data_IF_698128812538
#
_entry.id   IF_698128812538
#
_cell.length_a   1.000
_cell.length_b   1.000
_cell.length_c   1.000
_cell.angle_alpha   90.00
_cell.angle_beta   90.00
_cell.angle_gamma   90.00
#
_symmetry.space_group_name_H-M   'P 1'
#
loop_
_entity.id
_entity.type
_entity.pdbx_description
1 polymer ?
#
# COMPACT_ATOMS: atom_id res chain seq x y z
N UNK A 1 -0.03 8.96 27.88
CA UNK A 1 0.39 9.19 26.31
C UNK A 1 -1.22 9.44 25.83
N UNK A 2 -1.72 10.77 25.99
CA UNK A 2 -2.85 10.22 24.89
C UNK A 2 -2.74 9.74 23.78
N UNK A 3 -4.05 8.59 23.51
CA UNK A 3 -3.96 8.17 22.18
C UNK A 3 -4.12 9.69 21.03
N UNK A 4 -3.14 9.42 19.85
CA UNK A 4 -3.79 10.61 18.73
C UNK A 4 -5.35 9.99 18.63
N UNK A 5 -5.85 11.44 18.31
CA UNK A 5 -7.02 11.29 17.92
C UNK A 5 -7.31 10.19 16.03
N UNK A 6 -6.42 10.23 15.20
CA UNK A 6 -6.25 9.62 13.92
C UNK A 6 -5.94 8.10 14.63
N UNK A 7 -5.76 7.55 15.53
CA UNK A 7 -5.11 6.53 15.66
C UNK A 7 -6.46 5.52 16.47
N UNK A 8 -7.10 6.20 17.39
CA UNK A 8 -8.19 6.33 17.72
C UNK A 8 -9.17 5.71 16.92
N UNK A 9 -9.44 6.65 15.79
CA UNK A 9 -10.68 6.46 14.84
C UNK A 9 -9.92 5.14 14.08
N UNK A 10 -8.89 5.01 13.36
CA UNK A 10 -8.27 4.05 13.12
C UNK A 10 -8.43 2.46 13.46
N UNK A 11 -8.06 2.90 14.63
CA UNK A 11 -8.72 1.67 15.77
C UNK A 11 -9.78 1.43 15.57
N UNK A 12 -11.01 2.02 15.66
CA UNK A 12 -12.00 2.10 15.66
C UNK A 12 -12.90 1.46 14.14
N UNK A 13 -11.97 1.73 12.84
CA UNK A 13 -12.43 1.09 11.92
C UNK A 13 -11.57 -0.22 12.12
N UNK A 14 -10.25 -1.14 12.14
CA UNK A 14 -9.74 -2.50 12.60
C UNK A 14 -10.89 -2.95 13.48
N UNK A 15 -11.37 -2.39 14.77
CA UNK A 15 -11.93 -2.89 15.35
C UNK A 15 -13.66 -3.47 15.07
N UNK A 16 -14.39 -2.48 13.92
CA UNK A 16 -15.49 -2.63 13.32
C UNK A 16 -15.17 -4.21 12.43
N UNK A 17 -14.25 -4.08 11.47
CA UNK A 17 -13.63 -4.70 10.74
C UNK A 17 -13.16 -6.26 11.42
N UNK A 18 -12.97 -6.52 12.66
CA UNK A 18 -12.77 -7.40 13.10
C UNK A 18 -14.06 -8.15 13.76
N UNK A 19 -15.01 -7.25 13.87
CA UNK A 19 -16.22 -7.84 14.34
C UNK A 19 -17.35 -8.22 12.74
N UNK A 20 -16.66 -8.05 11.49
CA UNK A 20 -17.43 -8.45 10.36
C UNK A 20 -18.63 -7.42 10.33
N UNK A 21 -18.50 -5.95 10.76
CA UNK A 21 -18.76 -4.86 10.24
C UNK A 21 -18.98 -3.92 9.26
N UNK A 22 -18.96 -4.42 8.11
CA UNK A 22 -17.72 -4.24 7.30
C UNK A 22 -19.15 -2.99 6.24
N UNK A 23 -20.30 -2.68 6.68
CA UNK A 23 -20.76 -1.61 6.44
C UNK A 23 -20.35 -0.18 7.35
N UNK A 24 -20.34 -0.42 8.64
CA UNK A 24 -19.57 0.73 9.47
C UNK A 24 -17.95 0.60 9.68
N UNK A 25 -17.52 -0.31 8.91
CA UNK A 25 -16.12 -0.10 8.64
C UNK A 25 -15.75 0.54 7.39
N UNK A 26 -16.47 0.37 6.65
CA UNK A 26 -16.54 1.49 5.38
C UNK A 26 -16.92 2.46 5.47
N UNK A 27 -17.58 3.25 6.26
CA UNK A 27 -18.48 4.28 6.19
C UNK A 27 -17.37 5.16 7.40
N UNK A 28 -16.91 4.85 8.26
CA UNK A 28 -15.41 5.33 9.37
C UNK A 28 -14.59 5.37 8.65
N UNK A 29 -13.93 4.02 7.52
CA UNK A 29 -12.96 3.83 6.77
C UNK A 29 -12.45 5.23 5.49
N UNK A 30 -13.89 5.71 4.79
CA UNK A 30 -14.34 6.71 4.17
C UNK A 30 -13.91 8.34 4.71
N UNK A 31 -14.93 8.50 5.60
CA UNK A 31 -14.86 9.06 6.50
C UNK A 31 -13.60 9.90 7.08
N UNK A 32 -12.87 8.82 7.59
CA UNK A 32 -11.57 9.69 8.22
C UNK A 32 -10.15 9.50 7.03
N UNK A 33 -10.10 8.73 6.34
CA UNK A 33 -9.53 8.72 4.60
C UNK A 33 -9.88 10.09 3.91
N UNK A 34 -11.29 10.48 4.17
CA UNK A 34 -11.59 12.07 3.68
C UNK A 34 -11.20 12.99 4.72
N UNK A 35 -11.58 13.05 5.57
CA UNK A 35 -10.80 13.79 6.52
C UNK A 35 -9.46 13.98 6.29
N UNK A 36 -8.47 13.23 6.73
CA UNK A 36 -7.02 13.09 6.61
C UNK A 36 -6.66 13.92 5.27
N UNK A 37 -7.35 13.17 4.19
CA UNK A 37 -6.62 14.10 2.81
C UNK A 37 -7.59 15.81 3.11
N UNK A 38 -8.73 16.01 3.47
CA UNK A 38 -8.95 16.71 3.02
C UNK A 38 -7.70 18.03 4.19
N UNK A 39 -7.55 17.35 5.39
CA UNK A 39 -5.94 18.08 6.59
C UNK A 39 -4.69 17.84 5.15
N UNK A 40 -4.59 17.18 4.49
CA UNK A 40 -3.24 16.79 3.73
C UNK A 40 -3.45 18.37 2.82
N UNK A 41 -4.68 18.69 2.04
CA UNK A 41 -4.46 19.75 0.83
C UNK A 41 -4.43 20.65 2.24
N UNK A 42 -4.62 21.06 2.92
CA UNK A 42 -4.35 22.78 3.78
C UNK A 42 -2.48 22.32 4.60
N UNK A 43 -2.19 21.49 4.67
CA UNK A 43 -0.90 20.89 5.65
C UNK A 43 0.25 19.85 5.01
N UNK A 44 0.90 20.06 4.20
CA UNK A 44 1.78 18.79 3.66
C UNK A 44 2.74 18.70 4.30
N UNK A 45 3.53 17.90 4.99
CA UNK A 45 4.19 17.59 5.91
C UNK A 45 4.63 16.03 6.24
N UNK A 46 5.74 15.73 6.74
CA UNK A 46 6.20 14.44 7.26
C UNK A 46 5.04 13.26 8.06
N UNK A 47 4.27 14.68 9.09
CA UNK A 47 3.14 13.62 9.81
C UNK A 47 2.29 13.60 9.22
N UNK A 48 1.69 14.28 8.63
CA UNK A 48 0.22 14.10 7.69
C UNK A 48 0.57 13.02 6.68
N UNK A 49 1.54 12.75 5.84
CA UNK A 49 2.06 11.88 5.27
C UNK A 49 2.08 10.41 5.84
N UNK A 50 2.69 10.48 7.03
CA UNK A 50 2.04 9.32 7.66
C UNK A 50 0.65 8.97 8.08
N UNK A 51 0.16 9.86 8.83
CA UNK A 51 -1.06 9.80 8.77
C UNK A 51 -2.34 9.31 7.48
N UNK A 52 -1.42 10.21 6.24
CA UNK A 52 -2.36 9.61 5.21
C UNK A 52 -2.14 8.21 4.94
N UNK A 53 -0.86 7.64 4.81
CA UNK A 53 -0.46 6.69 5.12
C UNK A 53 -1.28 5.30 5.68
N UNK A 54 -1.36 5.62 7.20
CA UNK A 54 -2.11 4.69 8.15
C UNK A 54 -3.82 5.12 7.78
N UNK A 55 -4.19 6.29 7.78
CA UNK A 55 -5.64 6.28 6.67
C UNK A 55 -5.23 5.31 5.54
N UNK A 56 -4.76 5.33 4.83
CA UNK A 56 -4.81 4.69 3.16
C UNK A 56 -5.38 3.22 3.47
N UNK A 57 -4.21 2.55 3.96
CA UNK A 57 -3.74 1.30 5.06
C UNK A 57 -4.89 1.02 5.70
N UNK A 58 -6.05 1.39 6.55
CA UNK A 58 -6.79 0.75 7.16
C UNK A 58 -8.08 0.74 6.12
N UNK A 59 -8.27 1.93 5.02
CA UNK A 59 -9.02 2.20 4.38
C UNK A 59 -9.26 0.68 2.85
N UNK A 60 -7.65 0.24 2.89
CA UNK A 60 -7.82 -0.56 1.93
C UNK A 60 -7.97 -1.82 2.42
N UNK A 61 -7.92 -2.38 3.64
CA UNK A 61 -7.96 -3.45 4.30
C UNK A 61 -9.59 -3.89 4.31
N UNK A 62 -10.33 -2.78 4.50
CA UNK A 62 -11.77 -2.67 4.72
C UNK A 62 -12.11 -2.39 3.18
N UNK A 63 -11.69 -2.06 1.93
CA UNK A 63 -12.24 -2.10 0.63
C UNK A 63 -11.61 -3.50 -0.23
N UNK A 64 -10.54 -4.49 0.44
CA UNK A 64 -10.61 -5.92 0.63
C UNK A 64 -11.26 -7.11 0.93
N UNK A 65 -11.76 -6.42 2.17
CA UNK A 65 -12.59 -7.25 3.30
C UNK A 65 -13.98 -7.41 1.74
N UNK A 66 -14.10 -5.89 1.42
CA UNK A 66 -15.62 -5.81 0.55
C UNK A 66 -15.52 -6.25 -0.92
N UNK A 67 -13.96 -6.98 -1.27
CA UNK A 67 -13.44 -7.18 -2.66
C UNK A 67 -13.97 -6.01 -4.10
N UNK A 68 -13.33 -4.80 -3.35
CA UNK A 68 -13.74 -3.84 -3.55
C UNK A 68 -11.91 -3.55 -4.41
N UNK A 69 -11.59 -3.96 -5.21
CA UNK A 69 -10.29 -4.53 -4.95
C UNK A 69 -8.95 -3.54 -5.81
N UNK A 70 -10.11 -2.75 -6.83
CA UNK A 70 -9.96 -1.53 -7.53
C UNK A 70 -9.49 -0.57 -7.20
N UNK A 71 -10.50 -0.38 -6.23
CA UNK A 71 -10.60 1.04 -5.27
C UNK A 71 -9.35 1.18 -4.30
N UNK A 72 -9.30 0.18 -3.47
CA UNK A 72 -8.03 -0.23 -2.71
C UNK A 72 -6.40 -0.10 -3.27
N UNK A 73 -6.66 -0.64 -4.74
CA UNK A 73 -5.24 0.00 -5.16
C UNK A 73 -5.16 0.93 -5.88
N UNK A 74 -6.21 2.12 -6.42
CA UNK A 74 -6.30 3.07 -6.50
C UNK A 74 -6.38 4.03 -5.49
N UNK A 75 -6.24 3.67 -4.36
CA UNK A 75 -6.24 4.42 -2.82
C UNK A 75 -4.57 4.23 -2.76
N UNK A 76 -4.18 2.90 -2.52
CA UNK A 76 -2.58 2.52 -2.62
C UNK A 76 -1.58 3.66 -3.20
N UNK A 77 -1.71 3.62 -4.73
CA UNK A 77 -0.96 3.96 -5.53
C UNK A 77 -1.42 5.69 -5.21
N UNK A 78 -2.52 6.44 -5.11
CA UNK A 78 -2.23 7.78 -4.33
C UNK A 78 -1.49 8.18 -3.21
N UNK A 79 -1.44 7.02 -2.25
CA UNK A 79 -1.15 7.26 -1.29
C UNK A 79 0.61 7.37 -1.42
N UNK A 80 1.20 6.58 -2.54
CA UNK A 80 2.19 6.36 -2.71
C UNK A 80 2.69 7.57 -3.74
N UNK A 81 1.82 7.73 -4.28
CA UNK A 81 1.92 9.35 -5.21
C UNK A 81 2.54 10.51 -4.08
N UNK A 82 1.36 10.80 -3.19
CA UNK A 82 1.08 11.78 -2.47
C UNK A 82 2.50 11.91 -1.65
N UNK A 83 2.52 11.15 -0.71
CA UNK A 83 3.53 10.93 0.55
C UNK A 83 5.09 10.52 -0.23
N UNK A 84 5.66 10.45 -1.64
CA UNK A 84 6.67 10.06 -2.03
C UNK A 84 7.90 11.10 -1.85
N UNK A 85 7.46 12.76 -1.53
CA UNK A 85 8.61 13.48 -1.61
C UNK A 85 8.78 13.71 -0.13
N UNK A 86 7.79 13.31 0.96
CA UNK A 86 7.84 13.09 2.41
C UNK A 86 8.61 12.22 3.17
N UNK A 87 8.99 12.04 4.51
CA UNK A 87 9.42 11.32 5.09
C UNK A 87 8.76 10.31 6.00
N UNK A 88 7.82 9.54 5.11
CA UNK A 88 7.03 8.49 6.12
C UNK A 88 7.39 7.32 6.89
N UNK A 89 6.68 6.92 7.72
CA UNK A 89 7.35 6.07 8.93
C UNK A 89 7.39 4.29 7.85
N UNK A 90 8.71 3.88 7.94
CA UNK A 90 9.22 2.14 7.02
C UNK A 90 7.81 1.32 7.32
N UNK A 91 7.69 1.79 8.29
CA UNK A 91 6.18 0.10 8.53
C UNK A 91 4.76 0.54 8.09
N UNK A 92 4.87 1.79 7.83
CA UNK A 92 3.78 2.44 7.13
C UNK A 92 3.94 2.04 5.85
N UNK A 93 4.90 2.35 5.03
CA UNK A 93 4.97 2.34 3.88
C UNK A 93 5.25 0.50 3.35
N UNK A 94 6.08 -0.27 4.52
CA UNK A 94 6.15 -1.90 4.49
C UNK A 94 4.58 -2.07 4.01
N UNK A 95 3.75 -1.91 4.91
CA UNK A 95 2.29 -2.18 5.06
C UNK A 95 1.38 -2.19 3.73
N UNK A 96 1.44 -0.59 3.44
CA UNK A 96 1.37 -0.37 1.95
C UNK A 96 1.51 -0.84 0.74
N UNK A 97 3.14 -1.25 0.87
CA UNK A 97 3.57 -1.94 -0.11
C UNK A 97 2.92 -3.74 -0.05
N UNK A 98 2.75 -4.21 1.06
CA UNK A 98 2.10 -5.77 1.70
C UNK A 98 0.77 -5.77 0.87
N UNK A 99 -0.23 -4.38 1.23
CA UNK A 99 -1.38 -4.44 0.90
C UNK A 99 -1.79 -4.48 -0.34
N UNK A 100 -0.84 -3.66 -1.15
CA UNK A 100 -0.71 -3.33 -2.64
C UNK A 100 -0.43 -4.76 -3.64
N UNK A 101 0.79 -5.41 -3.08
CA UNK A 101 0.74 -7.17 -3.32
C UNK A 101 -0.29 -7.44 -3.20
N UNK A 102 -0.91 -8.16 -1.88
CA UNK A 102 -2.02 -8.88 -1.85
C UNK A 102 -3.03 -8.56 -3.08
N UNK A 103 -3.24 -7.38 -3.23
CA UNK A 103 -4.34 -6.73 -4.33
C UNK A 103 -4.11 -7.44 -5.74
N UNK A 104 -2.41 -7.16 -5.71
CA UNK A 104 -2.21 -7.36 -7.36
C UNK A 104 -1.93 -8.87 -7.09
N UNK A 105 -1.42 -10.35 -6.45
CA UNK A 105 -1.64 -11.28 -6.06
C UNK A 105 -2.87 -11.49 -6.60
N UNK A 106 -3.77 -11.27 -5.83
CA UNK A 106 -5.68 -11.67 -5.83
C UNK A 106 -6.19 -11.52 -7.38
N UNK A 107 -5.59 -10.27 -7.76
CA UNK A 107 -6.05 -10.01 -9.02
C UNK A 107 -5.60 -10.68 -10.14
N UNK A 108 -4.68 -11.27 -10.13
CA UNK A 108 -3.39 -12.48 -11.11
C UNK A 108 -3.83 -13.30 -10.84
N UNK A 109 -4.41 -14.06 -9.64
CA UNK A 109 -4.92 -15.54 -9.59
C UNK A 109 -6.28 -15.25 -10.02
N UNK A 110 -7.48 -14.25 -9.78
CA UNK A 110 -8.64 -14.44 -10.59
C UNK A 110 -8.36 -13.98 -12.26
N UNK A 111 -7.63 -13.45 -12.73
CA UNK A 111 -7.51 -13.86 -14.21
C UNK A 111 -6.84 -14.20 -15.43
N UNK A 112 -7.88 -14.46 -16.21
CA UNK A 112 -6.44 -15.61 -17.27
C UNK A 112 -4.92 -15.06 -17.85
N UNK A 113 -4.34 -15.75 -17.90
CA UNK A 113 -3.26 -15.25 -18.52
C UNK A 113 -3.49 -14.59 -19.26
N UNK A 114 -2.83 -13.44 -19.53
CA UNK A 114 -2.95 -12.42 -20.72
C UNK A 114 -2.01 -13.22 -21.76
N UNK A 115 -2.82 -13.07 -23.24
CA UNK A 115 -1.91 -13.67 -24.31
C UNK A 115 -1.15 -12.61 -25.07
N UNK A 116 -0.91 -11.54 -24.68
CA UNK A 116 -0.22 -10.34 -25.29
C UNK A 116 0.57 -9.91 -24.27
N UNK A 117 2.00 -10.04 -24.96
CA UNK A 117 3.07 -9.87 -24.18
C UNK A 117 3.64 -8.18 -23.59
N UNK A 118 2.57 -6.85 -23.94
CA UNK A 118 2.90 -6.05 -23.10
C UNK A 118 2.17 -6.15 -21.43
N UNK A 119 1.29 -6.58 -21.47
CA UNK A 119 0.70 -6.45 -20.47
C UNK A 119 1.44 -7.48 -19.55
N UNK A 120 1.99 -8.52 -19.94
CA UNK A 120 3.09 -9.41 -18.82
C UNK A 120 4.09 -8.24 -18.87
N UNK A 121 4.71 -7.61 -19.75
CA UNK A 121 5.69 -6.43 -19.20
C UNK A 121 5.58 -5.62 -18.69
N UNK A 122 4.12 -5.25 -18.44
CA UNK A 122 3.71 -4.31 -17.49
C UNK A 122 3.55 -4.55 -15.82
N UNK A 123 3.39 -5.89 -15.40
CA UNK A 123 2.76 -6.45 -14.93
C UNK A 123 4.38 -6.43 -14.12
N UNK A 124 5.18 -7.60 -14.80
CA UNK A 124 6.37 -7.85 -14.07
C UNK A 124 7.21 -6.58 -14.02
N UNK A 125 6.89 -4.75 -14.69
CA UNK A 125 7.40 -4.00 -13.93
C UNK A 125 6.91 -3.24 -12.71
N UNK A 126 5.21 -3.88 -12.84
CA UNK A 126 4.73 -3.57 -11.69
C UNK A 126 5.53 -4.09 -10.25
N UNK A 127 5.81 -5.25 -10.69
CA UNK A 127 6.40 -6.15 -9.61
C UNK A 127 7.79 -5.90 -8.83
N UNK A 128 7.74 -5.86 -9.95
CA UNK A 128 9.40 -5.21 -9.77
C UNK A 128 10.00 -4.01 -9.06
N UNK A 129 9.08 -2.61 -9.24
CA UNK A 129 9.19 -1.95 -8.41
C UNK A 129 8.37 -1.89 -6.81
N UNK A 130 6.99 -2.59 -7.09
CA UNK A 130 6.54 -3.18 -5.94
C UNK A 130 7.80 -4.06 -4.74
N UNK A 131 8.54 -4.93 -5.86
CA UNK A 131 9.16 -5.57 -4.85
C UNK A 131 10.31 -4.76 -4.04
N UNK A 132 10.93 -3.85 -4.79
CA UNK A 132 12.70 -3.31 -4.77
C UNK A 132 12.02 -2.24 -3.45
N UNK A 133 10.76 -1.29 -3.76
CA UNK A 133 10.06 -0.47 -2.36
C UNK A 133 10.11 -1.76 -1.33
N UNK A 134 9.66 -2.99 -1.39
CA UNK A 134 9.20 -4.01 -0.35
C UNK A 134 10.44 -4.26 0.48
N UNK A 135 11.60 -4.76 -0.49
CA UNK A 135 13.14 -4.98 0.14
C UNK A 135 13.45 -3.93 0.70
N UNK A 136 13.82 -3.05 0.55
CA UNK A 136 13.97 -1.38 1.44
C UNK A 136 13.20 -1.28 2.48
N UNK A 137 11.55 -1.21 2.73
CA UNK A 137 11.19 -0.94 3.42
C UNK A 137 11.18 -2.19 4.71
N UNK A 138 11.33 -3.15 4.23
CA UNK A 138 11.53 -4.48 4.96
C UNK A 138 12.84 -4.74 5.75
N UNK A 139 13.76 -4.13 5.06
CA UNK A 139 15.18 -3.69 6.23
C UNK A 139 15.20 -2.59 6.74
N UNK A 140 14.48 -1.39 6.27
CA UNK A 140 14.20 0.02 7.42
C UNK A 140 13.42 -0.46 8.29
N UNK A 141 12.42 -1.27 8.16
CA UNK A 141 11.29 -1.61 9.88
C UNK A 141 11.83 -2.50 10.41
N UNK A 142 12.67 -3.38 10.18
CA UNK A 142 13.52 -4.52 10.75
C UNK A 142 14.53 -3.94 11.68
N UNK A 143 15.26 -3.07 11.14
CA UNK A 143 16.51 -2.32 11.78
C UNK A 143 15.70 -1.41 13.24
N UNK A 144 14.39 -0.42 12.88
CA UNK A 144 14.27 0.14 14.19
C UNK A 144 12.81 -0.77 15.02
N UNK A 145 12.55 -1.41 14.30
CA UNK A 145 11.72 -2.83 15.35
C UNK A 145 11.60 -4.17 14.63
N UNK A 146 12.84 -4.85 14.96
CA UNK A 146 12.59 -6.11 15.10
C UNK A 146 11.61 -7.18 15.03
N UNK A 147 10.64 -6.60 15.59
CA UNK A 147 9.42 -7.14 16.44
C UNK A 147 8.12 -6.96 15.46
N UNK A 148 8.59 -5.91 14.34
CA UNK A 148 7.24 -5.35 13.85
C UNK A 148 6.33 -6.64 13.06
N UNK A 149 4.93 -6.97 13.52
CA UNK A 149 4.44 -7.81 12.66
C UNK A 149 4.33 -8.32 11.39
N UNK A 150 4.51 -7.16 10.46
CA UNK A 150 4.60 -7.00 9.07
C UNK A 150 5.39 -7.79 8.56
N UNK A 151 6.58 -7.86 9.08
CA UNK A 151 7.94 -8.46 8.60
C UNK A 151 7.77 -9.93 8.41
N UNK A 152 7.55 -11.25 9.04
CA UNK A 152 6.99 -12.40 8.36
C UNK A 152 6.47 -12.44 7.21
N UNK A 153 5.31 -11.48 6.96
CA UNK A 153 4.24 -11.43 5.72
C UNK A 153 5.18 -10.78 4.73
N UNK A 154 6.16 -9.69 4.75
CA UNK A 154 6.65 -9.00 3.52
C UNK A 154 7.62 -10.42 3.48
N UNK A 155 8.79 -10.79 4.34
CA UNK A 155 9.21 -11.71 3.62
C UNK A 155 8.95 -12.65 2.89
N UNK A 156 8.04 -13.69 3.15
CA UNK A 156 7.42 -14.49 2.39
C UNK A 156 6.83 -13.76 0.84
N UNK A 157 5.94 -12.41 0.87
CA UNK A 157 5.76 -11.98 -0.41
C UNK A 157 6.99 -11.83 -0.85
N UNK A 158 8.13 -11.17 -0.38
CA UNK A 158 9.32 -10.81 -1.03
C UNK A 158 10.26 -12.85 -1.81
N UNK A 159 9.97 -13.07 -0.72
CA UNK A 159 9.97 -14.69 -1.61
C UNK A 159 9.29 -15.18 -2.81
N UNK A 160 8.01 -14.45 -2.90
CA UNK A 160 7.56 -14.96 -4.27
C UNK A 160 7.96 -13.98 -5.31
N UNK A 161 8.09 -12.59 -5.08
CA UNK A 161 8.30 -11.54 -5.98
C UNK A 161 10.14 -11.93 -6.36
N UNK A 162 10.66 -12.51 -5.66
CA UNK A 162 11.95 -12.50 -6.24
C UNK A 162 12.25 -13.68 -6.86
N UNK A 163 11.51 -14.91 -6.64
CA UNK A 163 11.11 -16.09 -7.66
C UNK A 163 10.09 -15.90 -9.11
N UNK A 164 10.26 -14.46 -9.19
CA UNK A 164 9.34 -14.36 -10.62
C UNK A 164 9.33 -13.08 -11.37
N UNK A 165 10.72 -12.03 -10.87
CA UNK A 165 11.30 -10.88 -11.22
C UNK A 165 12.60 -10.78 -10.29
N UNK A 166 13.30 -9.74 -11.47
CA UNK A 166 14.64 -8.97 -10.71
C UNK A 166 14.16 -7.89 -10.11
N UNK A 167 14.64 -7.73 -8.82
CA UNK A 167 14.42 -6.70 -8.00
C UNK A 167 15.69 -5.84 -7.69
N UNK A 168 15.38 -4.60 -7.95
CA UNK A 168 16.63 -3.20 -7.30
C UNK A 168 17.01 -3.41 -5.68
N UNK A 169 17.82 -4.28 -4.96
CA UNK A 169 18.49 -4.42 -3.68
C UNK A 169 19.09 -2.90 -3.05
N UNK A 170 19.35 -1.92 -3.87
CA UNK A 170 20.06 -0.94 -3.51
C UNK A 170 19.31 0.47 -3.68
N UNK A 171 18.32 0.10 -4.07
CA UNK A 171 17.34 1.00 -4.49
C UNK A 171 17.55 2.68 -3.63
N UNK A 172 17.77 3.33 -4.70
CA UNK A 172 18.64 4.52 -4.17
C UNK A 172 17.42 5.67 -4.81
N UNK A 173 16.61 5.76 -5.54
CA UNK A 173 15.75 6.54 -5.59
C UNK A 173 14.09 5.98 -5.65
N UNK A 174 13.55 6.63 -4.47
CA UNK A 174 12.43 5.85 -4.66
C UNK A 174 11.19 6.45 -5.24
N UNK A 175 11.09 7.92 -5.63
CA UNK A 175 10.50 8.88 -6.20
C UNK A 175 10.22 7.73 -7.61
N UNK A 176 11.59 7.67 -8.64
CA UNK A 176 11.49 7.28 -9.57
C UNK A 176 10.84 6.14 -9.54
N UNK A 177 11.06 5.23 -8.84
CA UNK A 177 10.46 3.64 -8.43
C UNK A 177 8.70 3.41 -8.74
N UNK A 178 8.37 4.94 -7.71
CA UNK A 178 7.11 5.13 -7.37
C UNK A 178 6.10 5.47 -8.67
N UNK A 179 7.02 6.03 -9.32
CA UNK A 179 6.41 6.79 -10.63
C UNK A 179 6.86 5.99 -11.85
N UNK A 180 7.51 5.03 -11.97
CA UNK A 180 7.71 3.84 -12.80
C UNK A 180 6.32 2.94 -12.09
N UNK A 181 5.89 2.43 -11.13
CA UNK A 181 4.84 1.73 -10.40
C UNK A 181 3.06 2.52 -10.90
N UNK A 182 3.37 3.52 -10.92
CA UNK A 182 1.75 4.14 -11.53
C UNK A 182 1.73 4.67 -12.92
N UNK A 183 3.08 4.66 -13.66
CA UNK A 183 3.14 4.65 -14.97
C UNK A 183 2.84 3.53 -15.28
N UNK A 184 2.92 2.25 -15.32
CA UNK A 184 2.59 0.75 -15.41
C UNK A 184 1.29 0.28 -14.90
N UNK A 185 0.73 0.99 -14.16
CA UNK A 185 -0.57 0.59 -13.51
C UNK A 185 -1.28 1.33 -14.17
N UNK A 186 -1.01 2.20 -14.54
CA UNK A 186 -1.91 3.28 -15.41
C UNK A 186 -1.71 2.60 -17.07
N UNK A 187 -0.78 1.82 -17.70
CA UNK A 187 -1.21 1.47 -18.61
C UNK A 187 -2.13 0.22 -18.91
N UNK A 188 -1.90 -0.71 -18.13
CA UNK A 188 -2.85 -1.91 -18.22
C UNK A 188 -4.15 -1.32 -17.18
N UNK A 189 -4.56 -0.10 -16.91
CA UNK A 189 -5.65 0.58 -16.33
C UNK A 189 -6.13 -0.36 -15.18
N UNK A 190 -5.30 -0.37 -14.27
CA UNK A 190 -5.30 -0.83 -12.67
C UNK A 190 -5.53 0.79 -11.95
N UNK A 191 -5.46 1.68 -12.47
CA UNK A 191 -5.53 3.05 -11.85
C UNK A 191 -5.90 4.05 -13.07
N UNK A 192 -6.99 4.77 -13.14
CA UNK A 192 -7.61 5.77 -14.25
C UNK A 192 -7.30 7.61 -13.89
#
# INVERSE_FOLDING_TARGET
MEESPVNAAISGIYSALSRNELVEASMLAEEVLGDIFRQWQKHKGDNEACELVAATCAYVAVMTAMQRHQEAYAACMTAFAYTAPYKVEPAGLLSLCLMTWNILEQTLNSTRPADNTAARDHVSAITTCLGSLMYKYYYATGNDNPDDPALPDAYHALRVITGLVNIDPALADTKKEISDLLRHSEAIGLIQ
#
